data_IF_244051156268
#
_entry.id   IF_244051156268
#
_cell.length_a   1.000
_cell.length_b   1.000
_cell.length_c   1.000
_cell.angle_alpha   90.00
_cell.angle_beta   90.00
_cell.angle_gamma   90.00
#
_symmetry.space_group_name_H-M   'P 1'
#
loop_
_entity.id
_entity.type
_entity.pdbx_description
1 polymer ?
#
# COMPACT_ATOMS: atom_id res chain seq x y z
N UNK A 1 2.91 13.19 -17.03
CA UNK A 1 4.48 12.51 -15.87
C UNK A 1 4.28 11.39 -15.35
N UNK A 2 5.57 10.56 -15.89
CA UNK A 2 6.01 8.81 -15.43
C UNK A 2 6.94 8.95 -14.50
N UNK A 3 6.39 8.10 -12.97
CA UNK A 3 7.75 8.19 -12.00
C UNK A 3 7.61 7.36 -11.59
N UNK A 4 9.03 6.43 -11.33
CA UNK A 4 8.85 5.11 -10.83
C UNK A 4 10.20 5.66 -9.31
N UNK A 5 9.65 4.67 -8.27
CA UNK A 5 10.31 4.72 -7.08
C UNK A 5 10.87 3.06 -6.74
N UNK A 6 11.51 2.90 -6.39
CA UNK A 6 12.01 1.76 -5.01
C UNK A 6 12.70 1.85 -4.44
N UNK A 7 12.61 0.91 -3.25
CA UNK A 7 13.27 1.00 -2.08
C UNK A 7 13.13 -0.19 -1.13
N UNK A 8 14.58 -0.60 -1.12
CA UNK A 8 14.95 -1.98 -0.19
C UNK A 8 14.58 -1.31 1.42
N UNK A 9 13.96 -2.03 2.41
CA UNK A 9 13.68 -1.72 3.58
C UNK A 9 15.13 -1.93 4.37
N UNK A 10 14.81 -1.52 5.95
CA UNK A 10 15.91 -2.13 6.89
C UNK A 10 15.97 -3.41 7.03
N UNK A 11 14.47 -4.09 7.23
CA UNK A 11 14.48 -5.34 7.43
C UNK A 11 14.82 -6.32 6.38
N UNK A 12 15.29 -7.38 6.42
CA UNK A 12 15.55 -8.05 5.34
C UNK A 12 14.75 -8.60 4.55
N UNK A 13 14.25 -8.95 3.55
CA UNK A 13 13.25 -9.39 2.78
C UNK A 13 12.01 -8.14 2.50
N UNK A 14 12.20 -7.41 2.77
CA UNK A 14 11.18 -5.72 2.77
C UNK A 14 11.88 -5.14 1.26
N UNK A 15 10.83 -4.86 0.95
CA UNK A 15 11.18 -4.25 -0.71
C UNK A 15 9.61 -3.41 -0.91
N UNK A 16 9.78 -1.95 -1.17
CA UNK A 16 8.46 -1.44 -1.67
C UNK A 16 8.83 -0.79 -3.29
N UNK A 17 7.69 -0.97 -4.33
CA UNK A 17 8.08 -0.39 -5.37
C UNK A 17 6.84 0.38 -5.94
N UNK A 18 6.97 1.60 -6.69
CA UNK A 18 5.73 2.40 -7.01
C UNK A 18 6.23 2.52 -8.48
N UNK A 19 4.90 2.52 -9.19
CA UNK A 19 5.38 3.33 -10.68
C UNK A 19 4.14 4.03 -10.81
N UNK A 20 3.89 5.51 -11.10
CA UNK A 20 2.82 6.00 -11.12
C UNK A 20 2.73 7.25 -12.54
N UNK A 21 1.97 7.04 -13.47
CA UNK A 21 1.29 7.87 -14.17
C UNK A 21 0.27 8.74 -14.23
N UNK A 22 0.33 10.49 -14.44
CA UNK A 22 -0.33 11.33 -14.22
C UNK A 22 -0.37 11.94 -15.31
N UNK A 23 -1.83 12.18 -15.82
CA UNK A 23 -2.34 13.06 -17.26
C UNK A 23 -3.14 13.85 -16.98
N UNK A 24 -2.91 15.60 -16.94
CA UNK A 24 -3.67 16.35 -16.82
C UNK A 24 -3.83 16.84 -18.14
N UNK A 25 -5.06 17.28 -17.98
CA UNK A 25 -5.42 18.24 -19.36
C UNK A 25 -6.64 19.13 -19.07
N UNK A 26 -6.28 20.41 -19.58
CA UNK A 26 -7.55 21.74 -19.75
C UNK A 26 -7.97 21.69 -21.25
N UNK A 27 -9.07 21.50 -21.40
CA UNK A 27 -9.68 21.93 -23.18
C UNK A 27 -11.05 22.88 -23.08
N UNK A 28 -10.39 23.96 -23.71
CA UNK A 28 -11.54 25.40 -24.04
C UNK A 28 -12.03 24.68 -25.29
N UNK A 29 -13.40 23.96 -24.65
CA UNK A 29 -14.08 24.36 -26.06
C UNK A 29 -14.38 24.90 -26.48
N UNK A 30 -14.77 26.34 -26.13
CA UNK A 30 -14.98 27.93 -26.93
C UNK A 30 -15.22 28.77 -25.83
N UNK A 31 -15.68 30.23 -25.80
CA UNK A 31 -15.03 31.27 -24.83
C UNK A 31 -15.91 31.06 -23.76
N UNK A 32 -17.21 29.80 -23.38
CA UNK A 32 -17.91 29.99 -21.93
C UNK A 32 -17.80 28.62 -21.91
N UNK A 33 -16.88 27.58 -22.16
CA UNK A 33 -16.78 26.37 -21.93
C UNK A 33 -15.38 25.71 -21.33
N UNK A 34 -14.99 25.26 -20.42
CA UNK A 34 -13.79 24.49 -20.61
C UNK A 34 -14.03 23.28 -20.12
N UNK A 35 -13.29 21.77 -20.49
CA UNK A 35 -13.66 20.54 -19.84
C UNK A 35 -12.22 20.05 -19.21
N UNK A 36 -12.02 19.70 -18.48
CA UNK A 36 -10.59 19.03 -17.94
C UNK A 36 -10.83 17.62 -17.49
N UNK A 37 -9.63 17.26 -17.38
CA UNK A 37 -9.30 16.48 -16.79
C UNK A 37 -8.49 16.03 -16.31
N UNK A 38 -8.13 14.80 -14.80
CA UNK A 38 -6.98 15.16 -14.07
C UNK A 38 -6.88 13.29 -13.68
N UNK A 39 -5.84 12.49 -14.37
CA UNK A 39 -6.12 11.01 -13.87
C UNK A 39 -4.64 10.86 -13.23
N UNK A 40 -4.41 9.74 -12.51
CA UNK A 40 -3.61 9.21 -11.51
C UNK A 40 -3.88 7.77 -11.99
N UNK A 41 -2.59 7.01 -12.65
CA UNK A 41 -2.61 5.47 -12.12
C UNK A 41 -1.53 5.11 -11.42
N UNK A 42 -1.61 4.43 -10.08
CA UNK A 42 -0.27 4.31 -9.06
C UNK A 42 -0.92 2.37 -9.71
N UNK A 43 0.70 1.77 -9.37
CA UNK A 43 0.59 0.36 -8.98
C UNK A 43 2.04 0.51 -8.03
N UNK A 44 1.67 -0.24 -7.02
CA UNK A 44 2.56 -0.54 -5.43
C UNK A 44 2.68 -2.02 -5.69
N UNK A 45 3.94 -2.46 -5.12
CA UNK A 45 4.30 -3.72 -4.84
C UNK A 45 5.49 -3.71 -4.04
N UNK A 46 4.60 -4.30 -2.47
CA UNK A 46 5.18 -4.07 -1.26
C UNK A 46 5.55 -5.49 -0.93
N UNK A 47 6.56 -6.09 -0.39
CA UNK A 47 7.15 -7.21 0.06
C UNK A 47 7.51 -7.02 1.44
N UNK A 48 7.49 -8.41 1.97
CA UNK A 48 7.59 -8.34 3.68
C UNK A 48 6.77 -7.52 4.09
N UNK A 49 6.31 -8.51 5.41
CA UNK A 49 5.14 -7.52 6.24
C UNK A 49 6.12 -7.48 7.54
N UNK A 50 5.20 -6.49 8.50
CA UNK A 50 5.83 -6.00 10.18
C UNK A 50 4.65 -5.98 10.60
N UNK A 51 3.81 -7.18 10.71
CA UNK A 51 2.92 -7.54 11.63
C UNK A 51 3.48 -6.89 13.31
N UNK A 52 2.49 -5.97 13.37
CA UNK A 52 1.96 -4.97 14.71
C UNK A 52 1.81 -5.76 15.62
N UNK A 53 2.13 -6.96 16.05
CA UNK A 53 1.75 -7.95 17.02
C UNK A 53 2.90 -8.28 18.36
N UNK A 54 2.50 -7.98 19.67
CA UNK A 54 3.91 -8.04 20.46
C UNK A 54 5.08 -9.51 20.96
N UNK A 55 3.99 -10.68 20.00
CA UNK A 55 4.96 -12.08 20.38
C UNK A 55 5.31 -12.35 18.57
N UNK A 56 5.15 -12.02 17.78
CA UNK A 56 5.65 -12.61 16.57
C UNK A 56 5.96 -11.60 15.68
N UNK A 57 5.84 -10.23 15.65
CA UNK A 57 6.52 -9.29 15.02
C UNK A 57 8.21 -9.35 15.09
N UNK A 58 9.12 -9.20 13.93
CA UNK A 58 10.19 -9.56 13.74
C UNK A 58 10.80 -8.53 14.79
N UNK A 59 10.66 -6.95 14.54
CA UNK A 59 10.91 -6.02 15.03
C UNK A 59 10.95 -6.27 16.88
N UNK A 60 9.15 -6.51 17.24
CA UNK A 60 9.46 -6.63 18.54
C UNK A 60 9.86 -7.86 19.46
N UNK A 61 10.15 -8.97 18.48
CA UNK A 61 10.92 -10.04 19.41
C UNK A 61 12.20 -10.07 19.10
N UNK A 62 13.13 -8.39 18.88
CA UNK A 62 14.21 -8.46 18.36
C UNK A 62 14.69 -7.46 20.22
N UNK A 63 13.58 -6.56 20.17
CA UNK A 63 13.69 -6.13 21.44
C UNK A 63 13.97 -7.25 23.09
N UNK A 64 12.37 -8.21 22.53
CA UNK A 64 12.33 -8.75 23.83
C UNK A 64 13.44 -10.31 23.81
N UNK A 65 13.68 -10.97 22.81
CA UNK A 65 14.58 -11.99 23.03
C UNK A 65 15.81 -11.33 23.73
N UNK A 66 16.47 -12.26 24.20
CA UNK A 66 17.57 -12.51 25.32
C UNK A 66 18.49 -12.14 24.47
N UNK A 67 19.77 -11.78 25.00
CA UNK A 67 21.00 -11.30 24.07
C UNK A 67 21.82 -12.12 24.12
N UNK A 68 21.66 -13.44 24.99
CA UNK A 68 22.63 -14.56 24.89
C UNK A 68 22.71 -15.66 24.14
N UNK A 69 21.39 -16.02 23.76
CA UNK A 69 20.69 -16.46 23.25
C UNK A 69 21.06 -16.70 21.32
N UNK A 70 22.01 -17.50 20.47
CA UNK A 70 22.43 -17.05 19.29
C UNK A 70 21.42 -17.57 18.73
N UNK A 71 20.71 -16.77 17.05
CA UNK A 71 20.12 -16.70 16.45
C UNK A 71 19.65 -17.84 16.11
N UNK A 72 21.30 -18.83 15.35
CA UNK A 72 21.19 -19.93 14.79
C UNK A 72 22.06 -20.94 15.89
N UNK A 73 21.46 -22.04 15.93
CA UNK A 73 22.11 -23.40 16.34
C UNK A 73 23.21 -23.49 15.10
N UNK A 74 24.26 -24.31 15.42
CA UNK A 74 25.50 -24.86 14.77
C UNK A 74 25.45 -25.50 13.49
N UNK A 75 24.09 -25.99 13.80
CA UNK A 75 23.72 -27.03 12.35
C UNK A 75 23.11 -25.73 10.93
N UNK A 76 22.95 -24.54 11.77
CA UNK A 76 22.19 -23.80 11.12
C UNK A 76 20.91 -23.44 11.19
N UNK A 77 20.14 -24.71 11.85
CA UNK A 77 19.12 -24.01 12.39
C UNK A 77 18.47 -23.31 13.15
N UNK A 78 17.05 -22.60 13.12
CA UNK A 78 16.84 -21.70 14.12
C UNK A 78 16.93 -21.38 15.63
N UNK A 79 17.19 -21.57 16.42
CA UNK A 79 17.16 -21.57 18.13
C UNK A 79 15.44 -21.02 18.12
N UNK A 80 15.49 -21.53 19.41
CA UNK A 80 14.51 -21.18 20.50
C UNK A 80 15.34 -20.42 21.68
N UNK A 81 14.76 -19.06 21.75
CA UNK A 81 15.40 -18.75 23.31
C UNK A 81 15.54 -19.44 23.76
N UNK A 82 16.16 -19.67 25.20
CA UNK A 82 16.58 -19.95 26.57
C UNK A 82 15.61 -19.55 27.35
N UNK A 83 15.57 -18.54 27.75
CA UNK A 83 14.15 -18.11 28.80
C UNK A 83 13.10 -17.51 28.62
N UNK A 84 12.58 -17.93 27.13
CA UNK A 84 11.49 -17.39 26.79
C UNK A 84 10.55 -17.65 25.74
N UNK A 85 9.40 -18.05 25.86
CA UNK A 85 8.96 -18.27 24.00
C UNK A 85 8.39 -17.54 23.17
N UNK A 86 9.16 -16.16 23.29
CA UNK A 86 9.30 -15.58 22.01
C UNK A 86 10.23 -15.89 20.66
N UNK A 87 9.45 -15.32 19.57
CA UNK A 87 9.91 -16.38 18.19
C UNK A 87 11.37 -15.44 17.62
N UNK A 88 11.74 -16.31 17.10
CA UNK A 88 13.10 -16.16 16.33
C UNK A 88 12.65 -15.18 15.27
N UNK A 89 13.37 -13.99 15.48
CA UNK A 89 12.70 -12.88 14.29
C UNK A 89 13.55 -13.17 13.02
N UNK A 90 14.30 -13.99 13.19
CA UNK A 90 14.85 -14.03 11.50
C UNK A 90 13.94 -15.19 10.91
N UNK A 91 13.62 -16.44 11.62
CA UNK A 91 12.94 -17.43 11.72
C UNK A 91 11.39 -17.01 10.78
N UNK A 92 10.86 -15.56 11.53
CA UNK A 92 9.47 -14.80 10.61
C UNK A 92 10.13 -14.57 9.70
N UNK A 93 11.12 -13.65 9.74
CA UNK A 93 11.07 -13.05 7.89
C UNK A 93 11.57 -14.37 7.46
N UNK A 94 12.24 -15.39 7.46
CA UNK A 94 12.64 -16.29 6.45
C UNK A 94 11.44 -17.30 5.97
N UNK A 95 10.48 -17.43 6.98
CA UNK A 95 9.14 -18.16 6.31
C UNK A 95 7.98 -17.13 5.99
N UNK A 96 7.88 -16.18 6.54
CA UNK A 96 6.57 -15.55 6.61
C UNK A 96 6.90 -14.14 5.77
N UNK A 97 6.45 -14.59 3.85
CA UNK A 97 6.96 -13.51 2.97
C UNK A 97 5.51 -13.25 2.43
N UNK A 98 4.58 -12.35 3.17
CA UNK A 98 3.89 -11.41 2.58
C UNK A 98 3.59 -10.49 1.39
N UNK A 99 3.10 -10.62 0.53
CA UNK A 99 3.29 -9.69 -0.51
C UNK A 99 1.81 -9.22 -1.10
N UNK A 100 1.92 -7.86 -1.05
CA UNK A 100 0.59 -6.94 -1.28
C UNK A 100 0.94 -5.98 -2.62
N UNK A 101 0.23 -6.23 -3.58
CA UNK A 101 0.23 -5.02 -4.85
C UNK A 101 -1.10 -4.87 -4.96
N UNK A 102 -1.22 -3.25 -5.11
CA UNK A 102 -2.29 -2.60 -4.98
C UNK A 102 -2.16 -2.11 -6.61
N UNK A 103 -3.17 -1.38 -7.00
CA UNK A 103 -3.50 -0.69 -8.48
C UNK A 103 -4.69 0.24 -8.16
N UNK A 104 -4.05 1.54 -8.05
CA UNK A 104 -5.11 2.72 -7.49
C UNK A 104 -5.30 3.23 -8.92
N UNK A 105 -6.16 3.89 -9.32
CA UNK A 105 -6.91 4.82 -10.23
C UNK A 105 -7.60 5.89 -9.51
N UNK A 106 -7.32 7.04 -9.45
CA UNK A 106 -7.75 8.57 -9.34
C UNK A 106 -8.22 9.01 -10.24
N UNK A 107 -9.26 9.60 -10.58
CA UNK A 107 -9.60 10.21 -11.61
C UNK A 107 -10.50 10.97 -11.24
N UNK A 108 -10.61 12.82 -11.98
CA UNK A 108 -11.54 13.65 -11.75
C UNK A 108 -11.47 14.29 -13.33
N UNK A 109 -12.95 15.10 -13.59
CA UNK A 109 -13.30 14.91 -14.90
C UNK A 109 -14.21 16.33 -14.21
N UNK A 110 -13.80 17.29 -14.97
CA UNK A 110 -14.81 18.32 -14.91
C UNK A 110 -15.49 19.27 -15.93
N UNK A 111 -16.52 19.96 -16.56
CA UNK A 111 -16.69 20.69 -16.93
C UNK A 111 -17.00 22.35 -16.08
N UNK A 112 -16.46 23.13 -16.53
CA UNK A 112 -16.60 24.92 -16.08
C UNK A 112 -17.33 25.77 -16.93
N UNK A 113 -18.52 26.10 -16.35
CA UNK A 113 -19.41 27.17 -18.06
C UNK A 113 -19.41 28.32 -17.25
N UNK A 114 -18.40 29.23 -18.26
CA UNK A 114 -18.86 31.33 -17.89
C UNK A 114 -19.96 31.82 -18.32
N UNK A 115 -20.71 32.59 -17.76
CA UNK A 115 -22.13 32.84 -18.05
C UNK A 115 -22.05 34.18 -17.74
N UNK A 116 -23.28 34.91 -18.10
CA UNK A 116 -23.73 36.14 -17.36
C UNK A 116 -22.38 37.25 -16.89
N UNK A 117 -21.34 37.34 -17.43
CA UNK A 117 -19.67 37.80 -17.35
C UNK A 117 -19.35 37.89 -15.96
N UNK A 118 -20.04 37.38 -15.08
CA UNK A 118 -19.69 37.51 -13.94
C UNK A 118 -20.11 35.92 -12.83
N UNK A 119 -20.41 34.91 -13.43
CA UNK A 119 -21.06 33.76 -13.25
C UNK A 119 -20.34 32.75 -13.87
N UNK A 120 -19.57 31.54 -12.93
CA UNK A 120 -18.82 30.58 -13.18
C UNK A 120 -19.46 29.58 -12.20
N UNK A 121 -19.80 28.31 -12.91
CA UNK A 121 -20.39 27.10 -12.76
C UNK A 121 -19.43 26.22 -13.04
N UNK A 122 -19.03 25.26 -12.03
CA UNK A 122 -18.30 24.03 -12.23
C UNK A 122 -19.44 22.80 -11.70
N UNK A 123 -18.71 21.88 -12.77
CA UNK A 123 -19.31 20.48 -12.11
C UNK A 123 -18.06 19.29 -12.53
N UNK A 124 -18.07 18.57 -11.85
CA UNK A 124 -16.83 18.03 -11.42
C UNK A 124 -17.35 16.26 -10.79
N UNK A 125 -16.79 15.48 -11.32
CA UNK A 125 -17.02 13.91 -11.45
C UNK A 125 -15.64 13.29 -10.63
N UNK A 126 -15.61 13.00 -9.60
CA UNK A 126 -14.10 12.35 -8.67
C UNK A 126 -14.81 10.92 -8.78
N UNK A 127 -13.27 10.04 -8.89
CA UNK A 127 -13.77 8.52 -8.33
C UNK A 127 -12.44 8.17 -8.12
N UNK A 128 -12.13 7.65 -6.70
CA UNK A 128 -11.19 6.16 -6.66
C UNK A 128 -11.23 4.97 -6.73
N UNK A 129 -10.72 4.56 -7.29
CA UNK A 129 -10.63 3.17 -7.58
C UNK A 129 -9.40 2.44 -6.87
N UNK A 130 -9.24 1.25 -5.72
CA UNK A 130 -8.06 0.92 -5.64
C UNK A 130 -8.39 -0.84 -5.09
N UNK A 131 -7.44 -1.15 -6.17
CA UNK A 131 -7.30 -3.17 -6.16
C UNK A 131 -6.84 -3.32 -5.04
N UNK A 132 -6.43 -4.16 -3.79
CA UNK A 132 -5.30 -4.82 -3.26
C UNK A 132 -5.80 -6.19 -3.75
N UNK A 133 -4.17 -6.59 -3.76
CA UNK A 133 -3.95 -8.08 -3.68
C UNK A 133 -2.93 -8.85 -3.39
N UNK A 134 -3.53 -9.39 -1.76
CA UNK A 134 -2.69 -10.08 -0.67
C UNK A 134 -2.52 -11.32 -1.22
N UNK A 135 -0.72 -11.60 -1.15
CA UNK A 135 -0.42 -13.05 -1.12
C UNK A 135 0.76 -13.62 -0.14
N UNK A 136 0.57 -14.66 0.71
CA UNK A 136 1.77 -15.40 1.69
C UNK A 136 1.69 -16.64 1.53
N UNK A 137 2.87 -16.80 1.29
CA UNK A 137 3.03 -18.21 1.31
C UNK A 137 3.78 -18.82 2.61
N UNK A 138 3.47 -19.75 3.31
CA UNK A 138 4.36 -20.02 4.33
C UNK A 138 4.45 -21.27 4.44
N UNK A 139 5.72 -22.10 4.20
CA UNK A 139 6.15 -23.39 4.01
C UNK A 139 6.19 -24.35 5.36
N UNK A 140 6.33 -25.60 5.19
CA UNK A 140 6.25 -26.30 6.29
C UNK A 140 7.88 -26.42 7.10
N UNK A 141 7.57 -25.61 8.36
CA UNK A 141 9.03 -25.31 9.34
C UNK A 141 8.75 -26.03 10.77
N UNK A 142 9.94 -26.10 11.41
CA UNK A 142 9.42 -26.12 12.44
C UNK A 142 11.29 -25.11 13.30
N UNK A 143 10.54 -24.46 14.51
CA UNK A 143 11.91 -23.46 15.35
C UNK A 143 12.12 -23.99 16.57
N UNK A 144 10.36 -24.28 17.52
CA UNK A 144 10.06 -25.01 18.22
C UNK A 144 8.52 -25.15 18.86
N UNK A 145 7.82 -25.41 19.32
CA UNK A 145 6.23 -25.83 19.45
C UNK A 145 5.34 -24.52 19.47
N UNK A 146 5.35 -23.23 19.72
CA UNK A 146 4.90 -21.83 19.37
C UNK A 146 5.55 -21.48 18.32
N UNK A 147 6.44 -21.65 17.54
CA UNK A 147 6.63 -21.33 16.52
C UNK A 147 7.14 -22.70 15.77
N UNK A 148 6.23 -22.68 14.54
CA UNK A 148 6.44 -23.83 13.27
C UNK A 148 4.85 -23.43 12.64
N UNK A 149 4.58 -24.18 11.59
CA UNK A 149 4.01 -24.75 10.25
C UNK A 149 4.00 -26.26 10.34
N UNK A 150 3.87 -27.70 11.01
CA UNK A 150 4.12 -28.74 11.15
C UNK A 150 3.47 -29.40 9.87
N UNK A 151 2.49 -29.54 9.39
CA UNK A 151 1.60 -30.37 8.90
C UNK A 151 1.61 -29.88 7.33
N UNK A 152 1.12 -28.69 6.91
CA UNK A 152 0.90 -28.35 5.36
C UNK A 152 1.65 -27.02 4.79
N UNK A 153 2.18 -27.11 3.75
CA UNK A 153 2.56 -25.49 3.23
C UNK A 153 0.90 -24.99 3.31
N UNK A 154 0.97 -23.60 3.63
CA UNK A 154 -0.16 -22.85 4.21
C UNK A 154 0.17 -21.31 2.38
N UNK A 155 -1.08 -21.05 1.78
CA UNK A 155 -1.04 -20.51 0.88
C UNK A 155 -2.48 -19.59 1.17
N UNK A 156 -1.97 -18.31 1.55
CA UNK A 156 -3.44 -17.28 1.88
C UNK A 156 -3.03 -16.33 0.48
N UNK A 157 -4.72 -15.79 -0.42
CA UNK A 157 -4.48 -15.34 -1.49
C UNK A 157 -6.10 -14.44 -1.32
N UNK A 158 -6.09 -12.91 -1.58
CA UNK A 158 -6.83 -12.53 -1.21
C UNK A 158 -7.26 -11.60 -2.57
N UNK A 159 -8.02 -10.89 -2.61
CA UNK A 159 -8.11 -9.73 -3.35
C UNK A 159 -9.75 -8.50 -2.57
N UNK A 160 -9.41 -7.48 -2.78
CA UNK A 160 -10.58 -6.67 -2.04
C UNK A 160 -10.01 -5.48 -3.18
N UNK A 161 -11.25 -5.00 -3.16
CA UNK A 161 -11.82 -3.60 -4.13
C UNK A 161 -12.24 -2.48 -3.25
N UNK A 162 -11.67 -1.30 -3.16
CA UNK A 162 -12.62 -0.10 -2.72
C UNK A 162 -12.74 1.17 -4.03
N UNK A 163 -14.06 1.26 -3.52
CA UNK A 163 -14.72 2.41 -5.00
C UNK A 163 -14.93 3.61 -4.23
N UNK A 164 -14.62 4.92 -4.18
CA UNK A 164 -15.26 6.10 -4.05
C UNK A 164 -15.33 6.87 -5.30
N UNK A 165 -16.79 7.25 -4.76
CA UNK A 165 -17.40 8.41 -6.13
C UNK A 165 -17.53 9.83 -5.20
N UNK A 166 -17.48 10.95 -5.62
CA UNK A 166 -17.63 12.38 -5.21
C UNK A 166 -18.21 13.14 -6.50
N UNK A 167 -19.08 13.81 -6.37
CA UNK A 167 -19.88 14.43 -6.71
C UNK A 167 -19.86 15.75 -6.82
N UNK A 168 -19.52 17.10 -7.35
CA UNK A 168 -19.18 17.97 -6.58
C UNK A 168 -19.61 19.43 -7.99
N UNK A 169 -20.46 20.65 -7.29
CA UNK A 169 -21.18 21.45 -7.76
C UNK A 169 -20.71 22.61 -7.32
N UNK A 170 -20.19 23.58 -7.94
CA UNK A 170 -19.59 24.86 -7.93
C UNK A 170 -20.35 26.18 -8.46
N UNK A 171 -20.87 27.49 -7.46
CA UNK A 171 -21.17 28.35 -8.39
C UNK A 171 -20.46 29.63 -7.59
N UNK A 172 -19.65 30.41 -8.43
CA UNK A 172 -19.36 31.01 -8.65
C UNK A 172 -19.93 32.80 -8.58
N UNK A 173 -19.60 33.49 -8.23
CA UNK A 173 -20.12 34.97 -8.60
C UNK A 173 -18.80 35.83 -8.31
N UNK A 174 -18.33 36.47 -9.23
CA UNK A 174 -17.06 36.93 -8.86
C UNK A 174 -17.33 38.99 -9.62
N UNK A 175 -17.44 39.97 -8.92
CA UNK A 175 -17.57 41.04 -9.57
C UNK A 175 -16.53 42.33 -8.83
N UNK A 176 -15.79 42.71 -9.56
CA UNK A 176 -15.53 44.25 -8.70
C UNK A 176 -16.15 45.31 -8.88
N UNK A 177 -16.42 45.42 -7.25
CA UNK A 177 -16.50 46.44 -6.60
C UNK A 177 -15.71 47.79 -6.92
N UNK A 178 -16.04 48.59 -7.87
CA UNK A 178 -15.60 50.41 -7.76
C UNK A 178 -15.47 50.77 -6.67
#
# INVERSE_FOLDING_TARGET
SLNGFSQDGIIKKTTFDRVTLRANGDFKANSWLTVGENITLIRTNHKGGIENDEWTSPIMTTYTRDPITPIRNEDGSFTKSTFSDIWNPLATIEYNNPKNTAYRVLANIYGEINFLKNFKFRSAYSTEYTNNEFSSYIPVYYVFSAQQNPNVNSLTNYTYSTYVRQFTNTLTYDKKLK
#
